data_IF_885392750257
#
_entry.id   IF_885392750257
#
_cell.length_a   1.000
_cell.length_b   1.000
_cell.length_c   1.000
_cell.angle_alpha   90.00
_cell.angle_beta   90.00
_cell.angle_gamma   90.00
#
_symmetry.space_group_name_H-M   'P 1'
#
loop_
_entity.id
_entity.type
_entity.pdbx_description
1 polymer ?
#
# COMPACT_ATOMS: atom_id res chain seq x y z
N UNK A 1 -16.89 -8.02 -4.04
CA UNK A 1 -15.70 -8.27 -4.94
C UNK A 1 -14.82 -8.77 -4.76
N UNK A 2 -14.48 -9.94 -4.94
CA UNK A 2 -13.29 -11.19 -4.38
C UNK A 2 -11.87 -10.50 -5.53
N UNK A 3 -10.96 -10.98 -5.07
CA UNK A 3 -9.31 -10.58 -6.04
C UNK A 3 -9.81 -11.81 -6.94
N UNK A 4 -9.99 -11.70 -7.82
CA UNK A 4 -9.50 -13.08 -8.89
C UNK A 4 -8.24 -13.31 -9.61
N UNK A 5 -7.30 -12.02 -9.62
CA UNK A 5 -5.70 -11.96 -10.20
C UNK A 5 -5.22 -10.92 -8.88
N UNK A 6 -3.77 -11.07 -8.80
CA UNK A 6 -3.24 -10.33 -7.88
C UNK A 6 -1.88 -10.48 -9.05
N UNK A 7 -1.41 -8.78 -9.69
CA UNK A 7 -0.19 -8.69 -10.93
C UNK A 7 0.94 -8.72 -9.89
N UNK A 8 2.05 -8.57 -10.42
CA UNK A 8 3.48 -8.31 -9.58
C UNK A 8 3.42 -7.15 -9.17
N UNK A 9 4.11 -7.36 -7.82
CA UNK A 9 4.75 -6.14 -7.08
C UNK A 9 5.71 -5.20 -7.76
N UNK A 10 5.71 -4.26 -8.41
CA UNK A 10 6.79 -3.59 -8.96
C UNK A 10 7.40 -2.36 -7.93
N UNK A 11 8.40 -2.31 -8.05
CA UNK A 11 9.22 -1.84 -7.04
C UNK A 11 9.97 -1.17 -7.68
N UNK A 12 9.88 0.70 -8.11
CA UNK A 12 10.50 1.48 -8.84
C UNK A 12 11.01 2.59 -7.80
N UNK A 13 12.27 2.49 -7.98
CA UNK A 13 13.67 3.71 -7.19
C UNK A 13 12.99 4.78 -8.06
N UNK A 14 12.85 5.64 -6.98
CA UNK A 14 12.71 7.39 -7.86
C UNK A 14 13.85 8.09 -6.94
N UNK A 15 13.92 9.24 -7.32
CA UNK A 15 14.67 10.54 -6.93
C UNK A 15 14.46 10.98 -6.08
N UNK A 16 14.94 11.41 -4.56
CA UNK A 16 14.23 11.96 -3.17
C UNK A 16 13.89 12.86 -3.14
N UNK A 17 13.53 14.10 -4.85
CA UNK A 17 13.05 15.14 -4.55
C UNK A 17 11.78 14.67 -4.83
N UNK A 18 10.99 13.74 -5.88
CA UNK A 18 9.71 12.93 -6.34
C UNK A 18 9.05 12.81 -5.23
N UNK A 19 10.49 11.69 -4.10
CA UNK A 19 9.83 11.08 -2.67
C UNK A 19 9.18 11.63 -1.82
N UNK A 20 9.89 13.05 -1.26
CA UNK A 20 9.46 14.16 -0.73
C UNK A 20 8.34 15.29 -1.10
N UNK A 21 8.18 14.73 -2.92
CA UNK A 21 7.05 15.78 -3.06
C UNK A 21 6.05 14.93 -3.15
N UNK A 22 6.03 13.67 -3.33
CA UNK A 22 4.82 12.74 -2.85
C UNK A 22 3.90 12.70 -1.26
N UNK A 23 4.92 12.83 -0.37
CA UNK A 23 4.47 13.14 0.78
C UNK A 23 3.31 14.47 1.07
N UNK A 24 3.38 15.33 0.59
CA UNK A 24 2.49 16.35 0.58
C UNK A 24 1.64 17.14 -0.39
N UNK A 25 2.16 16.71 -1.56
CA UNK A 25 1.65 17.10 -3.02
C UNK A 25 1.65 16.10 -3.81
N UNK A 26 0.64 15.52 -4.90
CA UNK A 26 0.91 14.42 -5.86
C UNK A 26 -0.68 14.97 -7.05
N UNK A 27 -0.27 14.72 -8.23
CA UNK A 27 -1.63 15.13 -8.88
C UNK A 27 -1.34 13.92 -9.57
N UNK A 28 -3.19 13.21 -10.15
CA UNK A 28 -3.35 12.07 -10.87
C UNK A 28 -4.17 12.89 -11.81
N UNK A 29 -3.58 12.41 -13.11
CA UNK A 29 -3.96 12.52 -14.40
C UNK A 29 -4.66 11.66 -14.99
N UNK A 30 -6.07 11.36 -16.02
CA UNK A 30 -6.38 10.37 -16.70
C UNK A 30 -6.19 10.95 -18.04
N UNK A 31 -6.23 10.48 -18.95
CA UNK A 31 -6.14 10.37 -20.71
C UNK A 31 -6.85 9.55 -21.18
N UNK A 32 -8.00 9.89 -21.88
CA UNK A 32 -8.94 8.93 -22.24
C UNK A 32 -8.19 9.02 -23.90
N UNK A 33 -8.01 8.09 -24.85
CA UNK A 33 -7.41 8.07 -25.79
C UNK A 33 -9.18 7.75 -26.70
N UNK A 34 -10.48 7.92 -26.39
CA UNK A 34 -11.65 7.93 -26.78
C UNK A 34 -12.64 8.70 -26.11
N UNK A 35 -13.13 9.40 -26.52
CA UNK A 35 -13.53 10.51 -25.63
C UNK A 35 -14.89 10.35 -25.78
N UNK A 36 -15.53 9.08 -26.23
CA UNK A 36 -17.08 8.32 -26.28
C UNK A 36 -16.62 7.32 -24.80
N UNK A 37 -15.57 7.14 -24.11
CA UNK A 37 -15.80 6.13 -22.79
C UNK A 37 -15.62 7.17 -21.38
N UNK A 38 -16.36 6.55 -20.80
CA UNK A 38 -16.52 7.13 -19.58
C UNK A 38 -15.68 6.35 -18.34
N UNK A 39 -14.83 7.31 -17.63
CA UNK A 39 -14.11 6.29 -16.66
C UNK A 39 -14.50 6.59 -15.11
N UNK A 40 -15.11 5.31 -14.50
CA UNK A 40 -15.80 5.38 -13.53
C UNK A 40 -14.84 5.04 -12.19
N UNK A 41 -14.65 5.72 -11.35
CA UNK A 41 -13.70 5.47 -10.68
C UNK A 41 -14.33 5.08 -9.01
N UNK A 42 -14.34 4.28 -8.40
CA UNK A 42 -14.84 4.38 -6.96
C UNK A 42 -13.87 3.61 -6.07
N UNK A 43 -14.52 4.23 -4.95
CA UNK A 43 -13.61 4.04 -3.61
C UNK A 43 -12.06 4.59 -3.55
N UNK A 44 -12.07 6.26 -4.17
CA UNK A 44 -10.59 6.47 -4.11
C UNK A 44 -10.22 7.02 -2.86
N UNK A 45 -8.85 6.78 -1.64
CA UNK A 45 -8.59 6.91 -0.61
C UNK A 45 -7.51 7.24 -0.49
N UNK A 46 -6.76 7.41 0.43
CA UNK A 46 -5.45 7.29 0.93
C UNK A 46 -4.87 7.09 2.61
N UNK A 47 -4.61 6.33 3.04
CA UNK A 47 -4.40 5.64 4.12
C UNK A 47 -3.04 5.61 4.40
N UNK A 48 -2.16 5.51 5.85
CA UNK A 48 -1.27 5.06 6.22
C UNK A 48 -1.03 4.36 7.39
N UNK A 49 0.46 3.65 7.17
CA UNK A 49 0.85 3.16 8.69
C UNK A 49 1.71 3.43 9.59
N UNK A 50 1.50 3.76 10.25
CA UNK A 50 2.98 4.65 11.28
C UNK A 50 4.10 3.43 11.36
N UNK A 51 5.19 3.37 11.54
CA UNK A 51 5.91 2.25 11.93
C UNK A 51 5.99 2.80 13.69
N UNK A 52 6.95 1.82 14.28
CA UNK A 52 7.18 2.35 15.65
C UNK A 52 8.70 3.01 15.33
N UNK A 53 8.48 4.10 16.22
CA UNK A 53 9.64 4.85 16.32
C UNK A 53 10.76 4.84 16.74
N UNK A 54 10.87 3.43 17.38
CA UNK A 54 11.82 2.99 18.32
C UNK A 54 12.87 2.26 16.74
N UNK A 55 13.93 1.14 17.77
CA UNK A 55 14.66 0.48 16.76
C UNK A 55 15.82 0.79 15.42
N UNK A 56 16.31 -0.28 15.25
CA UNK A 56 17.35 -0.02 13.94
C UNK A 56 16.73 0.31 12.95
N UNK A 57 17.15 1.54 11.62
CA UNK A 57 16.09 1.23 10.41
C UNK A 57 16.38 0.18 9.53
N UNK A 58 17.34 -0.95 9.87
CA UNK A 58 17.35 -1.69 8.87
C UNK A 58 16.27 -3.12 9.14
N UNK A 59 16.26 -3.30 10.64
CA UNK A 59 15.33 -3.82 10.88
C UNK A 59 13.94 -3.72 10.76
N UNK A 60 13.40 -2.14 10.70
CA UNK A 60 12.31 -1.55 10.60
C UNK A 60 11.52 -2.29 9.09
N UNK A 61 12.53 -1.71 8.50
CA UNK A 61 12.56 -1.95 6.49
C UNK A 61 13.31 -2.91 5.75
N UNK A 62 13.25 -3.98 6.95
CA UNK A 62 13.68 -5.37 6.23
C UNK A 62 12.61 -6.46 5.38
N UNK A 63 11.26 -5.68 5.13
CA UNK A 63 10.62 -6.32 4.00
C UNK A 63 10.10 -5.76 3.01
N UNK A 64 10.80 -4.45 3.21
CA UNK A 64 10.43 -3.70 1.97
C UNK A 64 10.63 -4.10 0.56
N UNK A 65 11.52 -5.01 0.03
CA UNK A 65 11.59 -5.78 -1.00
C UNK A 65 11.00 -7.30 -0.92
N UNK A 66 10.52 -7.95 -0.01
CA UNK A 66 9.94 -9.07 -0.12
C UNK A 66 8.11 -8.78 0.05
N UNK A 67 7.43 -9.72 -0.03
CA UNK A 67 6.39 -9.65 -0.41
C UNK A 67 5.26 -9.36 1.12
N UNK A 68 6.03 -9.86 1.76
CA UNK A 68 5.68 -9.02 3.65
C UNK A 68 5.25 -7.63 3.24
N UNK A 69 5.66 -7.09 2.22
CA UNK A 69 5.82 -5.48 2.29
C UNK A 69 3.89 -5.54 2.09
N UNK A 70 3.57 -6.26 1.95
CA UNK A 70 1.73 -6.11 1.77
C UNK A 70 1.18 -6.32 3.17
N UNK A 71 1.52 -6.82 3.95
CA UNK A 71 1.18 -6.75 5.56
C UNK A 71 1.62 -5.36 5.93
N UNK A 72 1.59 -4.81 5.63
CA UNK A 72 1.95 -2.91 6.18
C UNK A 72 0.47 -2.24 5.44
N UNK A 73 -0.29 -3.06 4.84
CA UNK A 73 -1.29 -2.46 4.55
C UNK A 73 -2.40 -3.34 4.94
N UNK A 74 -3.82 -3.00 5.91
CA UNK A 74 -4.43 -3.60 6.02
C UNK A 74 -5.22 -3.82 5.37
N UNK A 75 -6.16 -3.47 4.08
CA UNK A 75 -6.76 -3.84 3.37
C UNK A 75 -6.25 -5.19 2.10
N UNK A 76 -5.37 -5.28 2.30
CA UNK A 76 -4.14 -6.17 1.49
C UNK A 76 -3.83 -7.03 2.08
N UNK A 77 -3.52 -7.37 3.63
CA UNK A 77 -2.84 -8.33 4.09
C UNK A 77 -3.11 -9.89 4.32
N UNK A 78 -4.73 -9.91 3.74
CA UNK A 78 -5.35 -11.26 3.83
C UNK A 78 -4.68 -11.78 2.26
N UNK A 79 -4.43 -10.68 1.68
CA UNK A 79 -3.95 -11.52 0.31
C UNK A 79 -2.21 -12.23 0.31
N UNK A 80 -1.48 -11.46 1.40
CA UNK A 80 -0.59 -12.28 1.88
C UNK A 80 -0.66 -13.26 1.88
N UNK A 81 -1.52 -13.56 3.37
CA UNK A 81 -1.92 -14.90 3.85
C UNK A 81 -2.59 -15.48 3.09
N UNK A 82 -3.55 -15.76 2.33
CA UNK A 82 -4.11 -16.22 1.31
C UNK A 82 -3.58 -17.16 -0.20
N UNK A 83 -2.45 -16.31 -0.48
CA UNK A 83 -1.45 -16.59 -1.32
C UNK A 83 -0.36 -17.41 -0.82
N UNK A 84 0.41 -17.08 0.22
CA UNK A 84 1.61 -17.94 1.10
C UNK A 84 1.08 -18.83 1.78
N UNK A 85 -0.21 -18.85 2.40
CA UNK A 85 -0.90 -19.93 3.32
C UNK A 85 0.19 -19.40 4.98
N UNK A 86 0.89 -18.13 5.03
CA UNK A 86 1.65 -18.04 5.91
C UNK A 86 0.90 -16.74 6.61
N UNK A 87 1.24 -16.80 8.12
CA UNK A 87 0.80 -15.40 8.78
C UNK A 87 1.71 -14.58 8.47
N UNK A 88 1.24 -13.63 8.11
CA UNK A 88 1.43 -11.93 8.39
C UNK A 88 2.10 -11.56 9.66
N UNK A 89 3.74 -11.41 9.65
CA UNK A 89 4.59 -11.35 10.45
C UNK A 89 5.62 -10.34 10.44
N UNK A 90 5.27 -9.04 10.90
CA UNK A 90 6.18 -7.49 10.53
C UNK A 90 7.30 -7.69 11.20
N UNK A 91 7.32 -8.42 12.78
CA UNK A 91 8.44 -7.98 13.51
C UNK A 91 7.58 -7.20 14.52
N UNK A 92 8.05 -6.35 15.78
CA UNK A 92 7.96 -5.52 16.75
C UNK A 92 8.07 -4.10 16.22
N UNK A 93 8.90 -4.15 15.21
CA UNK A 93 8.66 -2.52 14.94
C UNK A 93 7.62 -1.58 14.23
N UNK A 94 6.41 -2.67 13.28
CA UNK A 94 5.33 -2.36 13.21
C UNK A 94 4.20 -3.44 13.68
N UNK A 95 4.50 -3.72 15.16
CA UNK A 95 3.41 -4.51 15.32
C UNK A 95 2.62 -3.49 16.38
N UNK A 96 1.14 -3.78 16.35
CA UNK A 96 0.72 -2.41 17.13
C UNK A 96 0.40 -0.99 16.13
N UNK A 97 1.11 -0.86 15.19
CA UNK A 97 0.54 0.19 14.53
C UNK A 97 -0.60 0.68 13.86
N UNK A 98 -1.29 1.60 14.38
CA UNK A 98 -2.37 2.02 13.39
C UNK A 98 -2.65 2.38 12.39
N UNK A 99 -3.46 2.03 11.48
CA UNK A 99 -3.78 2.42 10.55
C UNK A 99 -4.88 3.18 10.00
N UNK A 100 -4.34 4.44 9.63
CA UNK A 100 -5.53 5.24 9.16
C UNK A 100 -5.52 5.56 7.83
N UNK A 101 -7.02 6.05 7.44
CA UNK A 101 -7.33 6.45 6.65
C UNK A 101 -7.71 8.30 6.75
N UNK A 102 -6.68 8.46 6.43
CA UNK A 102 -6.24 10.22 5.82
C UNK A 102 -7.64 11.34 4.99
N UNK A 103 -7.97 10.55 3.95
CA UNK A 103 -9.12 10.79 2.82
C UNK A 103 -9.99 9.87 2.30
N UNK A 104 -11.05 9.57 1.85
CA UNK A 104 -12.16 8.74 1.28
C UNK A 104 -12.25 7.35 2.15
N UNK A 105 -12.51 6.41 1.58
CA UNK A 105 -13.58 4.98 2.65
C UNK A 105 -12.77 3.98 1.90
N UNK A 106 -11.34 3.78 1.72
CA UNK A 106 -10.87 2.07 1.43
C UNK A 106 -11.70 1.18 1.50
N UNK A 107 -11.99 0.80 0.41
CA UNK A 107 -12.21 -0.99 0.31
C UNK A 107 -11.56 -1.69 0.95
N UNK A 108 -12.14 -2.53 1.98
CA UNK A 108 -11.36 -3.47 2.87
C UNK A 108 -11.49 -4.87 1.69
N UNK A 109 -10.74 -5.59 1.39
CA UNK A 109 -10.85 -6.65 0.63
C UNK A 109 -10.92 -8.01 1.73
N UNK A 110 -11.99 -8.52 2.05
CA UNK A 110 -12.20 -9.60 2.73
C UNK A 110 -12.62 -10.85 2.12
#
# INVERSE_FOLDING_TARGET
RNIIEVPKLYSIDLDNQTLEQWKTQGNVSFSVTRPEHNIAISWPSVSYKAAQKEGSRHKRWAHWHTGLALCWLVPIDAIYNYITQQNCTLGDNWFGGSYETVAGTPKAIT
#
